data_IF_313857292565
#
_entry.id   IF_313857292565
#
_cell.length_a   1.000
_cell.length_b   1.000
_cell.length_c   1.000
_cell.angle_alpha   90.00
_cell.angle_beta   90.00
_cell.angle_gamma   90.00
#
_symmetry.space_group_name_H-M   'P 1'
#
loop_
_entity.id
_entity.type
_entity.pdbx_description
1 polymer ?
#
# COMPACT_ATOMS: atom_id res chain seq x y z
N UNK A 1 8.67 5.50 -14.13
CA UNK A 1 6.99 6.01 -14.73
C UNK A 1 6.44 7.10 -13.86
N UNK A 2 5.90 7.95 -14.78
CA UNK A 2 5.69 9.29 -14.71
C UNK A 2 4.06 9.56 -13.97
N UNK A 3 3.23 9.77 -13.18
CA UNK A 3 1.89 10.01 -12.86
C UNK A 3 0.97 9.91 -14.13
N UNK A 4 1.55 10.78 -15.03
CA UNK A 4 0.73 10.59 -16.92
C UNK A 4 0.90 8.92 -17.20
N UNK A 5 2.34 9.03 -17.40
CA UNK A 5 1.87 7.69 -17.99
C UNK A 5 1.34 6.73 -17.13
N UNK A 6 1.65 6.37 -16.01
CA UNK A 6 0.83 5.84 -15.03
C UNK A 6 -0.85 5.92 -14.91
N UNK A 7 -1.28 6.85 -15.60
CA UNK A 7 -2.77 6.79 -15.87
C UNK A 7 -3.01 6.75 -16.50
N UNK A 8 -2.41 6.40 -18.19
CA UNK A 8 -3.29 5.90 -19.15
C UNK A 8 -3.14 4.22 -19.21
N UNK A 9 -2.08 3.30 -18.12
CA UNK A 9 -2.08 2.72 -17.72
C UNK A 9 -3.13 2.00 -16.99
N UNK A 10 -4.06 2.73 -16.47
CA UNK A 10 -5.32 2.33 -15.32
C UNK A 10 -6.57 2.29 -15.79
N UNK A 11 -7.31 1.10 -16.04
CA UNK A 11 -8.07 0.47 -16.95
C UNK A 11 -9.62 0.77 -16.42
N UNK A 12 -10.20 1.35 -17.94
CA UNK A 12 -11.26 2.11 -17.68
C UNK A 12 -12.60 1.57 -16.75
N UNK A 13 -12.52 0.40 -15.92
CA UNK A 13 -13.38 0.21 -14.94
C UNK A 13 -12.97 0.82 -13.36
N UNK A 14 -11.72 1.25 -13.29
CA UNK A 14 -11.39 1.97 -12.40
C UNK A 14 -11.35 3.16 -12.96
N UNK A 15 -11.24 4.20 -14.07
CA UNK A 15 -11.25 5.50 -14.18
C UNK A 15 -12.65 6.01 -14.33
N UNK A 16 -13.63 5.33 -14.19
CA UNK A 16 -15.18 5.40 -15.15
C UNK A 16 -15.88 5.34 -13.25
N UNK A 17 -15.60 4.68 -12.44
CA UNK A 17 -15.90 4.67 -11.38
C UNK A 17 -16.20 6.35 -10.61
N UNK A 18 -17.02 6.67 -10.31
CA UNK A 18 -17.02 8.17 -9.24
C UNK A 18 -16.17 8.35 -8.33
N UNK A 19 -15.46 7.37 -7.47
CA UNK A 19 -14.11 7.11 -6.84
C UNK A 19 -13.25 7.52 -7.73
N UNK A 20 -12.68 7.90 -8.65
CA UNK A 20 -11.69 8.73 -9.41
C UNK A 20 -11.67 9.89 -9.01
N UNK A 21 -12.80 10.58 -8.99
CA UNK A 21 -12.71 11.94 -8.62
C UNK A 21 -12.58 12.71 -7.46
N UNK A 22 -12.07 11.16 -6.86
CA UNK A 22 -11.51 11.51 -4.87
C UNK A 22 -9.87 11.72 -5.86
N UNK A 23 -9.28 12.86 -5.26
CA UNK A 23 -7.91 12.87 -5.30
C UNK A 23 -6.72 12.03 -4.58
N UNK A 24 -7.93 12.21 -2.94
CA UNK A 24 -6.90 10.84 -2.22
C UNK A 24 -7.16 9.65 -2.27
N UNK A 25 -7.63 9.09 -3.45
CA UNK A 25 -7.90 7.74 -4.16
C UNK A 25 -6.53 7.52 -5.04
N UNK A 26 -6.47 8.30 -6.15
CA UNK A 26 -5.89 8.79 -7.27
C UNK A 26 -4.51 8.58 -6.69
N UNK A 27 -3.73 9.20 -5.72
CA UNK A 27 -2.53 9.43 -5.25
C UNK A 27 -2.80 8.15 -4.38
N UNK A 28 -3.30 7.26 -3.79
CA UNK A 28 -3.02 6.12 -2.78
C UNK A 28 -3.01 4.96 -3.58
N UNK A 29 -3.67 4.61 -4.85
CA UNK A 29 -3.82 3.93 -5.63
C UNK A 29 -2.00 4.08 -6.39
N UNK A 30 -2.01 5.23 -6.78
CA UNK A 30 -0.33 5.35 -7.51
C UNK A 30 0.68 5.23 -6.52
N UNK A 31 0.90 5.48 -5.56
CA UNK A 31 1.63 5.18 -4.13
C UNK A 31 1.87 3.51 -3.74
N UNK A 32 0.51 3.24 -3.82
CA UNK A 32 0.24 1.54 -3.78
C UNK A 32 1.93 0.88 -4.71
N UNK A 33 1.08 1.10 -6.17
CA UNK A 33 1.96 1.07 -7.47
C UNK A 33 3.16 1.17 -7.18
N UNK A 34 3.85 2.37 -6.91
CA UNK A 34 5.20 2.63 -6.40
C UNK A 34 5.86 1.61 -5.41
N UNK A 35 4.89 1.49 -4.16
CA UNK A 35 5.56 0.60 -2.93
C UNK A 35 6.07 -0.99 -3.62
N UNK A 36 5.02 -1.27 -4.41
CA UNK A 36 4.92 -2.17 -5.19
C UNK A 36 6.38 -2.53 -5.82
N UNK A 37 7.21 -1.79 -6.47
CA UNK A 37 8.81 -1.69 -7.27
C UNK A 37 9.35 -1.33 -6.20
N UNK A 38 9.34 -0.53 -4.98
CA UNK A 38 9.98 -0.35 -3.92
C UNK A 38 10.18 -1.89 -2.64
N UNK A 39 8.67 -2.49 -2.69
CA UNK A 39 8.92 -3.68 -1.62
C UNK A 39 9.36 -4.72 -2.16
N UNK A 40 9.67 -4.89 -3.40
CA UNK A 40 10.38 -6.04 -4.42
C UNK A 40 11.86 -5.73 -3.98
N UNK A 41 12.37 -4.41 -4.45
CA UNK A 41 13.67 -4.12 -3.93
C UNK A 41 14.06 -4.31 -2.47
N UNK A 42 13.43 -4.00 -1.42
CA UNK A 42 13.89 -4.38 0.03
C UNK A 42 13.34 -5.92 0.02
N UNK A 43 12.63 -6.66 -0.45
CA UNK A 43 12.61 -7.80 -0.37
C UNK A 43 14.19 -9.13 -0.61
N UNK A 44 14.75 -8.31 -1.48
CA UNK A 44 16.24 -8.41 -1.62
C UNK A 44 17.00 -8.79 -0.65
N UNK A 45 17.08 -7.81 0.53
CA UNK A 45 17.56 -7.79 1.11
C UNK A 45 17.14 -8.55 2.56
N UNK A 46 17.43 -9.73 3.23
CA UNK A 46 16.91 -10.01 4.13
C UNK A 46 16.26 -9.62 5.46
N UNK A 47 17.41 -8.86 6.36
CA UNK A 47 16.43 -7.52 7.22
C UNK A 47 15.87 -7.00 6.74
N UNK A 48 15.27 -6.46 5.87
CA UNK A 48 14.22 -5.70 5.44
C UNK A 48 12.89 -6.14 4.37
N UNK A 49 12.78 -8.09 4.80
CA UNK A 49 11.55 -8.66 4.35
C UNK A 49 10.14 -7.95 5.27
N UNK A 50 10.18 -8.33 6.33
CA UNK A 50 9.03 -7.50 7.39
C UNK A 50 8.80 -6.46 6.73
N UNK A 51 10.04 -5.57 6.57
CA UNK A 51 9.56 -3.91 6.58
C UNK A 51 8.96 -3.53 5.37
N UNK A 52 9.33 -4.78 4.41
CA UNK A 52 8.32 -4.39 3.15
C UNK A 52 7.30 -5.06 2.95
N UNK A 53 6.97 -5.98 4.08
CA UNK A 53 5.19 -6.39 3.55
C UNK A 53 4.26 -5.05 4.09
N UNK A 54 5.09 -5.17 5.64
CA UNK A 54 4.52 -3.44 6.37
C UNK A 54 4.32 -2.30 5.52
N UNK A 55 5.03 -1.81 4.79
CA UNK A 55 5.24 -0.83 3.60
C UNK A 55 4.14 -0.98 2.70
N UNK A 56 4.21 -2.23 2.07
CA UNK A 56 3.28 -2.40 0.78
C UNK A 56 2.04 -2.55 1.46
N UNK A 57 1.87 -3.19 2.77
CA UNK A 57 0.13 -3.65 3.11
C UNK A 57 -0.36 -2.00 3.46
N UNK A 58 0.68 -1.15 3.91
CA UNK A 58 0.22 0.65 4.47
C UNK A 58 -0.43 1.13 3.28
N UNK A 59 0.97 0.96 2.51
CA UNK A 59 0.83 1.57 1.33
C UNK A 59 -0.45 1.39 0.79
N UNK A 60 -0.70 -0.30 0.59
CA UNK A 60 -2.58 -0.32 -0.16
C UNK A 60 -3.70 -0.07 0.26
N UNK A 61 -3.69 -0.03 2.09
CA UNK A 61 -4.33 0.43 2.59
C UNK A 61 -4.95 1.88 2.18
N UNK A 62 -4.11 2.80 1.73
CA UNK A 62 -4.52 4.45 1.70
C UNK A 62 -5.77 4.42 0.44
N UNK A 63 -5.47 3.33 -0.35
CA UNK A 63 -6.66 3.83 -1.64
C UNK A 63 -7.71 2.82 -0.87
N UNK A 64 -7.33 1.29 -0.55
CA UNK A 64 -8.47 0.50 0.57
C UNK A 64 -9.62 1.27 1.07
N UNK A 65 -8.70 1.60 1.87
CA UNK A 65 -9.81 2.56 3.02
C UNK A 65 -10.59 3.70 2.36
N UNK A 66 -10.00 4.20 1.60
CA UNK A 66 -10.84 5.26 0.92
C UNK A 66 -11.64 4.83 -0.08
N UNK A 67 -11.66 3.70 -0.73
CA UNK A 67 -12.98 3.08 -1.36
C UNK A 67 -13.90 2.74 -0.14
N UNK A 68 -13.39 1.97 0.90
CA UNK A 68 -14.32 1.71 1.97
C UNK A 68 -14.73 3.09 2.47
N UNK A 69 -14.55 4.08 2.77
CA UNK A 69 -15.16 5.57 2.84
C UNK A 69 -15.99 5.60 1.99
N UNK A 70 -15.70 6.06 0.90
CA UNK A 70 -16.28 6.72 -0.48
C UNK A 70 -17.70 5.95 -0.44
N UNK A 71 -17.74 4.44 -0.08
CA UNK A 71 -19.42 4.15 -0.15
C UNK A 71 -20.04 3.40 1.02
N UNK A 72 -19.74 4.36 2.14
CA UNK A 72 -20.16 4.53 2.74
C UNK A 72 -21.59 5.34 2.85
N UNK A 73 -22.71 5.32 3.73
CA UNK A 73 -24.15 5.84 3.54
C UNK A 73 -23.67 7.44 4.43
N UNK A 74 -23.41 7.46 5.65
CA UNK A 74 -23.31 8.46 6.10
C UNK A 74 -22.28 8.91 6.36
N UNK A 75 -21.91 10.52 6.21
CA UNK A 75 -20.68 11.37 6.61
C UNK A 75 -20.02 10.55 7.90
N UNK A 76 -20.45 11.03 9.22
CA UNK A 76 -19.57 10.25 10.08
C UNK A 76 -18.90 8.53 9.87
N UNK A 77 -19.72 7.57 9.03
CA UNK A 77 -19.23 6.17 8.26
C UNK A 77 -18.10 6.58 7.50
N UNK A 78 -18.31 7.52 6.83
CA UNK A 78 -17.11 7.62 6.07
C UNK A 78 -15.71 8.24 6.70
N UNK A 79 -15.78 9.16 7.32
CA UNK A 79 -15.01 10.19 8.19
C UNK A 79 -14.16 8.95 8.86
N UNK A 80 -14.67 7.82 9.33
CA UNK A 80 -13.80 6.49 10.12
C UNK A 80 -13.08 6.00 9.22
N UNK A 81 -13.60 5.77 7.94
CA UNK A 81 -12.45 5.27 6.99
C UNK A 81 -11.58 5.95 6.24
N UNK A 82 -11.94 7.24 6.46
CA UNK A 82 -10.56 8.06 6.13
C UNK A 82 -9.80 8.67 7.14
N UNK A 83 -9.73 8.36 8.41
CA UNK A 83 -9.36 8.28 9.56
C UNK A 83 -8.42 7.16 9.37
N UNK A 84 -8.77 6.02 9.10
CA UNK A 84 -8.18 4.68 8.92
C UNK A 84 -7.04 5.12 7.59
N UNK A 85 -7.26 5.94 6.32
CA UNK A 85 -6.12 6.13 5.84
C UNK A 85 -5.36 6.70 5.74
N UNK A 86 -5.46 7.80 6.90
CA UNK A 86 -4.69 8.79 7.33
C UNK A 86 -3.87 7.81 8.50
N UNK A 87 -4.41 7.09 9.15
CA UNK A 87 -3.49 6.20 9.88
C UNK A 87 -2.42 5.34 8.77
N UNK A 88 -2.98 4.53 7.62
CA UNK A 88 -2.18 4.03 6.89
C UNK A 88 -1.32 4.78 6.29
N UNK A 89 -1.15 6.14 5.73
CA UNK A 89 -0.61 7.51 4.96
C UNK A 89 0.42 7.95 5.95
N UNK A 90 0.22 7.70 7.45
CA UNK A 90 1.08 8.43 8.59
C UNK A 90 2.28 6.83 8.24
N UNK A 91 1.45 5.88 9.07
CA UNK A 91 2.53 4.56 8.56
C UNK A 91 3.41 4.25 7.39
N UNK A 92 3.26 4.48 6.27
CA UNK A 92 3.02 4.44 5.20
C UNK A 92 4.66 5.04 5.29
N UNK A 93 4.90 6.45 5.29
CA UNK A 93 6.00 7.36 6.00
C UNK A 93 6.85 6.98 6.23
N UNK A 94 6.32 6.93 7.86
CA UNK A 94 7.33 6.13 8.63
C UNK A 94 8.13 4.84 7.94
N UNK A 95 7.61 4.02 7.89
CA UNK A 95 8.05 2.64 6.27
C UNK A 95 8.63 3.30 5.69
N UNK A 96 9.01 4.44 5.16
CA UNK A 96 9.51 4.53 3.77
C UNK A 96 10.90 4.97 4.58
N UNK A 97 10.69 5.78 5.99
CA UNK A 97 11.99 6.66 6.24
C UNK A 97 12.73 5.04 7.14
N UNK A 98 12.00 4.45 7.28
CA UNK A 98 12.91 3.18 7.71
C UNK A 98 13.75 2.19 6.62
N UNK A 99 12.86 2.23 5.36
CA UNK A 99 13.57 1.78 4.36
C UNK A 99 14.21 2.42 3.39
N UNK A 100 15.22 3.52 4.11
CA UNK A 100 15.63 5.00 2.94
C UNK A 100 17.48 4.00 3.54
N UNK A 101 17.64 3.26 4.00
CA UNK A 101 19.22 2.59 3.97
C UNK A 101 19.04 1.82 2.22
N UNK A 102 18.49 1.15 1.92
CA UNK A 102 18.35 0.75 0.54
C UNK A 102 17.03 1.10 -0.69
N UNK A 103 16.18 2.38 0.13
CA UNK A 103 15.76 2.62 -1.48
C UNK A 103 16.60 3.91 -1.78
N UNK A 104 17.69 4.19 -0.86
CA UNK A 104 18.68 5.54 -1.42
C UNK A 104 17.60 6.66 -1.31
N UNK A 105 18.35 8.32 -1.04
CA UNK A 105 18.16 9.20 -0.55
C UNK A 105 16.35 10.22 -1.81
N UNK A 106 16.64 9.98 -3.08
CA UNK A 106 15.60 10.43 -4.20
C UNK A 106 14.47 9.71 -3.80
N UNK A 107 14.52 7.70 -3.96
CA UNK A 107 13.49 7.52 -3.97
C UNK A 107 12.66 7.96 -2.46
N UNK A 108 13.39 8.17 -1.15
CA UNK A 108 13.06 7.94 -0.05
C UNK A 108 12.30 9.40 -0.01
N UNK A 109 13.12 10.58 -0.51
CA UNK A 109 12.65 11.70 -0.29
C UNK A 109 11.00 12.12 -1.19
N UNK A 110 11.41 11.30 -2.38
CA UNK A 110 10.19 11.36 -2.70
C UNK A 110 8.92 11.19 -2.46
N UNK A 111 8.56 9.58 -1.64
CA UNK A 111 8.05 8.95 -1.29
C UNK A 111 7.96 9.64 0.16
N UNK A 112 8.25 9.95 0.77
CA UNK A 112 8.27 10.76 2.16
C UNK A 112 7.18 12.08 1.69
N UNK A 113 7.38 12.75 0.78
CA UNK A 113 6.85 13.91 0.41
C UNK A 113 5.42 13.65 0.24
N UNK A 114 5.54 12.96 -1.21
CA UNK A 114 4.40 12.30 -1.86
C UNK A 114 3.12 11.55 -0.72
N UNK A 115 3.30 11.14 0.42
CA UNK A 115 2.91 10.92 1.32
C UNK A 115 2.11 11.62 2.52
N UNK A 116 2.91 13.03 2.38
CA UNK A 116 3.22 13.99 2.92
C UNK A 116 1.80 14.91 2.29
N UNK A 117 1.96 14.93 0.98
CA UNK A 117 0.79 15.44 0.39
C UNK A 117 -0.44 14.19 0.81
N UNK A 118 -0.57 13.51 0.59
CA UNK A 118 -2.08 12.33 0.90
C UNK A 118 -2.32 12.71 2.27
N UNK A 119 -1.27 12.65 3.29
CA UNK A 119 -1.78 12.86 4.51
C UNK A 119 -2.71 14.27 4.34
N UNK A 120 -2.21 15.43 3.94
CA UNK A 120 -2.41 16.92 3.84
C UNK A 120 -3.85 16.97 3.23
N UNK A 121 -4.16 15.89 2.09
CA UNK A 121 -5.31 15.73 1.73
C UNK A 121 -6.78 15.16 2.64
N UNK A 122 -6.18 14.26 3.37
CA UNK A 122 -7.02 13.53 4.04
C UNK A 122 -7.16 14.43 5.29
N UNK A 123 -6.62 15.33 5.68
CA UNK A 123 -6.72 16.20 6.92
C UNK A 123 -7.81 17.28 6.71
N UNK A 124 -7.64 17.61 5.58
CA UNK A 124 -8.89 18.63 4.88
C UNK A 124 -10.01 17.83 4.41
N UNK A 125 -10.05 16.76 3.97
CA UNK A 125 -11.42 15.96 3.59
C UNK A 125 -12.02 15.37 4.93
N UNK A 126 -11.19 15.18 5.60
CA UNK A 126 -11.91 14.23 6.81
C UNK A 126 -13.38 15.32 7.41
N UNK A 127 -12.80 16.31 7.61
CA UNK A 127 -13.50 17.29 8.68
C UNK A 127 -14.84 17.74 7.75
N UNK A 128 -15.28 17.52 6.61
CA UNK A 128 -16.17 18.03 5.61
C UNK A 128 -17.08 16.90 5.66
N UNK A 129 -16.88 15.63 6.22
CA UNK A 129 -17.77 14.60 6.49
C UNK A 129 -18.04 14.25 7.96
N UNK A 130 -17.08 14.76 8.87
CA UNK A 130 -17.25 14.63 10.57
C UNK A 130 -18.60 15.77 11.03
N UNK A 131 -18.69 16.77 10.21
CA UNK A 131 -19.70 18.11 10.59
C UNK A 131 -18.93 19.13 11.18
N UNK A 132 -17.32 18.95 11.99
CA UNK A 132 -16.42 19.48 12.76
C UNK A 132 -14.60 19.74 12.80
N UNK A 133 -14.62 20.68 12.71
CA UNK A 133 -12.91 20.51 12.11
C UNK A 133 -12.18 19.89 13.01
N UNK A 134 -11.15 19.34 12.55
CA UNK A 134 -9.84 18.77 13.31
C UNK A 134 -8.64 19.70 13.26
N UNK A 135 -8.32 20.25 14.22
CA UNK A 135 -6.85 21.09 13.89
C UNK A 135 -5.88 20.49 14.97
N UNK A 136 -5.29 20.03 13.84
CA UNK A 136 -4.02 18.95 13.87
C UNK A 136 -2.79 20.81 14.07
N UNK A 137 -1.42 20.67 14.90
CA UNK A 137 -0.52 21.73 14.72
C UNK A 137 -0.23 21.85 13.17
N UNK A 138 0.05 23.09 12.50
CA UNK A 138 0.76 23.25 11.20
C UNK A 138 2.04 22.60 11.45
N UNK A 139 2.37 21.77 10.95
CA UNK A 139 3.64 21.15 10.60
C UNK A 139 4.19 21.69 9.45
N UNK A 140 5.26 22.65 9.17
CA UNK A 140 6.28 23.17 8.13
C UNK A 140 6.96 22.35 7.70
N UNK A 141 6.26 22.20 6.51
CA UNK A 141 7.06 21.41 5.34
C UNK A 141 7.45 21.98 4.25
N UNK A 142 8.31 22.26 3.92
CA UNK A 142 8.86 22.47 2.89
C UNK A 142 8.25 22.24 1.14
N UNK A 143 7.17 22.83 1.08
CA UNK A 143 5.88 22.79 -0.29
C UNK A 143 6.69 22.49 -1.36
N UNK A 144 7.41 20.97 -1.79
CA UNK A 144 7.47 20.51 -3.38
C UNK A 144 5.87 20.79 -3.68
N UNK A 145 5.60 20.87 -4.73
CA UNK A 145 4.65 21.39 -5.33
C UNK A 145 4.07 19.78 -5.96
N UNK A 146 2.80 19.15 -5.74
CA UNK A 146 2.56 18.20 -6.25
C UNK A 146 2.76 17.64 -7.51
N UNK A 147 2.44 18.43 -8.69
CA UNK A 147 2.86 18.45 -9.52
C UNK A 147 4.67 17.91 -10.18
N UNK A 148 5.46 18.91 -9.05
CA UNK A 148 6.52 18.07 -9.63
C UNK A 148 6.67 16.80 -9.01
N UNK A 149 6.26 16.61 -7.83
CA UNK A 149 6.56 15.21 -7.19
C UNK A 149 5.40 14.08 -8.54
N UNK A 150 4.79 14.68 -8.79
CA UNK A 150 4.21 13.85 -10.18
C UNK A 150 5.12 13.35 -11.54
N UNK A 151 5.59 14.57 -11.51
CA UNK A 151 6.02 14.76 -13.10
C UNK A 151 7.85 14.32 -12.53
N UNK A 152 8.63 14.15 -11.97
CA UNK A 152 9.41 13.74 -11.61
C UNK A 152 9.85 12.57 -10.45
N UNK A 153 9.18 11.41 -10.51
CA UNK A 153 9.47 10.47 -9.90
C UNK A 153 10.23 9.11 -9.99
N UNK A 154 11.07 9.43 -8.98
CA UNK A 154 12.26 8.28 -8.98
C UNK A 154 11.74 6.98 -9.08
N UNK A 155 12.55 5.92 -9.45
CA UNK A 155 12.38 4.87 -9.88
C UNK A 155 13.38 3.76 -9.31
N UNK A 156 12.97 2.65 -8.86
CA UNK A 156 14.42 1.93 -8.26
C UNK A 156 14.96 1.04 -9.53
N UNK A 157 16.31 1.01 -9.76
CA UNK A 157 16.74 0.42 -10.92
C UNK A 157 16.39 -0.47 -11.88
N UNK A 158 16.25 -0.71 -12.81
CA UNK A 158 15.71 -1.30 -13.59
C UNK A 158 15.54 -2.78 -13.66
N UNK A 159 16.88 -3.59 -13.27
CA UNK A 159 17.01 -4.76 -12.78
C UNK A 159 15.64 -5.54 -11.89
N UNK A 160 15.21 -5.14 -11.76
CA UNK A 160 13.93 -5.42 -10.50
C UNK A 160 12.78 -5.42 -11.64
N UNK A 161 12.56 -4.53 -12.76
CA UNK A 161 11.07 -4.59 -13.38
C UNK A 161 10.66 -5.80 -14.71
N UNK A 162 11.91 -6.64 -15.07
CA UNK A 162 11.54 -7.80 -15.49
C UNK A 162 11.97 -9.17 -15.07
N UNK A 163 12.50 -9.70 -14.05
CA UNK A 163 12.50 -10.08 -13.05
C UNK A 163 11.45 -11.13 -12.49
N UNK A 164 10.27 -10.69 -12.64
CA UNK A 164 9.36 -11.96 -12.06
C UNK A 164 9.10 -13.15 -12.87
N UNK A 165 9.53 -13.51 -14.05
CA UNK A 165 9.27 -14.75 -14.63
C UNK A 165 10.48 -15.52 -15.27
N UNK A 166 11.41 -15.44 -14.22
CA UNK A 166 13.03 -16.15 -14.25
C UNK A 166 13.70 -16.40 -12.92
N UNK A 167 12.68 -17.07 -11.78
CA UNK A 167 13.23 -18.34 -11.07
C UNK A 167 12.48 -19.29 -10.67
N UNK A 168 11.30 -20.04 -11.61
CA UNK A 168 10.64 -21.51 -11.25
C UNK A 168 11.10 -22.55 -12.38
N UNK A 169 11.44 -22.29 -13.38
CA UNK A 169 11.74 -23.69 -14.74
C UNK A 169 12.38 -24.74 -14.52
N UNK A 170 13.15 -24.82 -13.42
CA UNK A 170 14.44 -25.78 -13.12
C UNK A 170 14.80 -25.99 -11.43
N UNK A 171 13.79 -25.70 -10.48
CA UNK A 171 13.87 -26.32 -9.27
C UNK A 171 12.95 -27.07 -9.21
N UNK A 172 13.55 -28.05 -8.55
CA UNK A 172 12.78 -29.82 -7.88
C UNK A 172 11.97 -29.19 -6.87
N UNK A 173 10.40 -29.37 -7.20
CA UNK A 173 9.42 -29.22 -6.20
C UNK A 173 10.15 -30.23 -4.67
N UNK A 174 10.00 -29.17 -3.80
CA UNK A 174 10.16 -30.32 -2.84
C UNK A 174 9.49 -30.93 -2.11
N UNK A 175 9.99 -32.38 -1.80
CA UNK A 175 9.09 -33.67 -1.41
C UNK A 175 8.46 -33.15 -0.67
N UNK A 176 6.71 -32.72 -0.34
CA UNK A 176 5.67 -32.55 0.33
C UNK A 176 5.43 -33.91 0.91
N UNK A 177 5.89 -34.96 1.71
CA UNK A 177 5.29 -35.93 2.27
C UNK A 177 4.09 -35.65 2.85
N UNK A 178 2.86 -36.08 2.58
CA UNK A 178 1.97 -35.55 3.21
C UNK A 178 1.58 -37.12 4.18
N UNK A 179 1.81 -36.62 5.34
CA UNK A 179 1.44 -37.35 6.64
C UNK A 179 0.20 -37.22 6.71
N UNK A 180 -0.66 -38.37 6.57
CA UNK A 180 -2.02 -38.44 7.16
C UNK A 180 -2.40 -38.35 8.13
N UNK A 181 -2.21 -38.13 9.32
CA UNK A 181 -2.92 -38.21 10.64
C UNK A 181 -4.34 -38.12 10.25
N UNK A 182 -5.30 -39.38 10.35
CA UNK A 182 -6.30 -40.14 9.93
C UNK A 182 -6.80 -39.50 11.63
N UNK A 183 -7.81 -38.73 11.72
CA UNK A 183 -8.76 -38.96 12.81
C UNK A 183 -9.54 -39.91 13.31
N UNK A 184 -9.14 -40.24 14.62
CA UNK A 184 -9.30 -41.11 15.71
C UNK A 184 -10.91 -41.51 15.86
N UNK A 185 -11.88 -41.69 15.36
CA UNK A 185 -13.04 -42.37 16.12
C UNK A 185 -12.99 -43.47 16.19
N UNK A 186 -13.51 -42.71 18.03
CA UNK A 186 -13.51 -43.85 19.11
C UNK A 186 -15.25 -44.63 18.55
N UNK A 187 -14.84 -45.75 18.22
CA UNK A 187 -16.41 -46.45 18.47
C UNK A 187 -15.81 -48.07 19.21
N UNK A 188 -16.63 -48.67 19.87
CA UNK A 188 -17.10 -49.67 20.84
C UNK A 188 -17.13 -50.70 20.23
N UNK A 189 -16.43 -52.01 20.54
CA UNK A 189 -17.53 -53.18 20.76
C UNK A 189 -16.14 -54.16 20.42
N UNK A 190 -15.99 -55.26 21.64
CA UNK A 190 -16.81 -56.40 22.03
C UNK A 190 -15.99 -57.81 21.34
N UNK A 191 -15.31 -58.44 22.27
CA UNK A 191 -15.34 -60.15 21.34
C UNK A 191 -14.99 -60.63 20.34
N UNK A 192 -13.22 -61.14 20.95
CA UNK A 192 -13.51 -63.02 21.33
C UNK A 192 -12.45 -63.72 21.21
N UNK A 193 -11.59 -64.54 22.20
CA UNK A 193 -10.77 -65.66 22.52
C UNK A 193 -9.79 -64.83 23.16
#
# INVERSE_FOLDING_TARGET
MKYQEWLVEVPAEITDDPIWKTEVYRLGLFLGDLAWYDALKLTLKPPTRSLSDQLYRASGSISANTCEGYSRASGKDQARFYEYALGSARETRDWYFKARHVLGPEITSHRLKLSAQIIRHLLRMIPKYRGESIREEAAEYLITPLTDLLENVPMPDHQFTHNALRTTENAPLPDFQFTHHALRTTDEETSNE
#
